data_IF_674424720038
#
_entry.id   IF_674424720038
#
_cell.length_a   1.000
_cell.length_b   1.000
_cell.length_c   1.000
_cell.angle_alpha   90.00
_cell.angle_beta   90.00
_cell.angle_gamma   90.00
#
_symmetry.space_group_name_H-M   'P 1'
#
loop_
_entity.id
_entity.type
_entity.pdbx_description
1 polymer ?
#
# COMPACT_ATOMS: atom_id res chain seq x y z
N UNK A 1 -10.13 11.02 -0.19
CA UNK A 1 -9.24 11.50 -0.20
C UNK A 1 -9.11 12.32 -2.08
N UNK A 2 -8.59 13.74 -1.55
CA UNK A 2 -7.69 14.20 -3.14
C UNK A 2 -6.96 13.27 -3.59
N UNK A 3 -6.14 12.93 -3.00
CA UNK A 3 -5.19 11.84 -4.01
C UNK A 3 -5.73 11.15 -4.68
N UNK A 4 -6.70 10.24 -4.07
CA UNK A 4 -7.53 9.26 -4.80
C UNK A 4 -8.19 9.76 -6.12
N UNK A 5 -9.12 10.70 -5.63
CA UNK A 5 -9.74 11.29 -6.87
C UNK A 5 -8.84 11.82 -7.71
N UNK A 6 -7.94 12.29 -7.81
CA UNK A 6 -7.11 13.11 -8.84
C UNK A 6 -6.31 11.50 -9.53
N UNK A 7 -6.27 10.40 -8.97
CA UNK A 7 -5.68 9.24 -9.40
C UNK A 7 -6.98 8.71 -10.03
N UNK A 8 -7.87 8.24 -9.77
CA UNK A 8 -9.28 7.96 -10.52
C UNK A 8 -9.20 6.80 -10.00
N UNK A 9 -8.81 5.81 -8.95
CA UNK A 9 -8.44 4.98 -8.87
C UNK A 9 -9.65 3.72 -7.56
N UNK A 10 -10.01 3.03 -8.14
CA UNK A 10 -10.89 2.34 -7.40
C UNK A 10 -10.71 2.73 -5.82
N UNK A 11 -11.16 2.49 -4.56
CA UNK A 11 -10.83 2.29 -3.35
C UNK A 11 -11.91 1.46 -3.02
N UNK A 12 -10.81 0.37 -2.29
CA UNK A 12 -11.94 -1.06 -1.71
C UNK A 12 -11.76 -0.79 -0.15
N UNK A 13 -12.65 -0.47 0.51
CA UNK A 13 -12.84 -0.74 2.05
C UNK A 13 -12.73 -1.97 2.50
N UNK A 14 -12.29 -2.19 3.87
CA UNK A 14 -11.85 -3.68 4.74
C UNK A 14 -13.37 -4.37 4.27
N UNK A 15 -14.43 -3.47 4.50
CA UNK A 15 -15.78 -4.23 4.14
C UNK A 15 -15.64 -5.05 3.36
N UNK A 16 -15.56 -4.50 1.84
CA UNK A 16 -16.07 -4.82 0.62
C UNK A 16 -13.94 -5.85 0.24
N UNK A 17 -13.38 -5.87 1.09
CA UNK A 17 -12.69 -6.89 1.27
C UNK A 17 -12.93 -8.55 2.29
N UNK A 18 -13.37 -8.24 2.51
CA UNK A 18 -14.32 -8.89 3.96
C UNK A 18 -13.35 -9.28 5.26
N UNK A 19 -12.84 -7.82 5.94
CA UNK A 19 -12.24 -7.60 6.76
C UNK A 19 -13.06 -7.07 8.09
N UNK A 20 -12.49 -7.50 9.08
CA UNK A 20 -13.33 -6.82 10.43
C UNK A 20 -12.57 -5.41 10.35
N UNK A 21 -13.45 -4.26 11.01
CA UNK A 21 -12.17 -3.54 11.60
C UNK A 21 -11.27 -3.66 12.34
N UNK A 22 -10.95 -4.08 13.01
CA UNK A 22 -9.82 -4.39 13.76
C UNK A 22 -8.81 -5.18 13.37
N UNK A 23 -8.62 -5.55 12.02
CA UNK A 23 -8.15 -6.67 11.57
C UNK A 23 -6.59 -6.30 11.99
N UNK A 24 -5.91 -7.31 11.85
CA UNK A 24 -4.08 -7.26 12.13
C UNK A 24 -3.64 -6.24 10.48
N UNK A 25 -2.68 -6.39 10.43
CA UNK A 25 -1.64 -5.95 9.73
C UNK A 25 -1.28 -7.14 8.65
N UNK A 26 -1.21 -8.07 8.87
CA UNK A 26 -1.13 -9.63 8.69
C UNK A 26 -2.57 -10.01 7.79
N UNK A 27 -3.07 -9.86 8.32
CA UNK A 27 -4.76 -9.89 7.81
C UNK A 27 -4.76 -8.61 6.52
N UNK A 28 -4.56 -7.93 6.47
CA UNK A 28 -4.60 -6.80 5.81
C UNK A 28 -3.88 -7.27 4.42
N UNK A 29 -2.58 -7.61 4.81
CA UNK A 29 -1.44 -7.86 4.04
C UNK A 29 -2.17 -9.40 2.91
N UNK A 30 -2.19 -10.14 3.93
CA UNK A 30 -2.64 -11.22 3.37
C UNK A 30 -3.66 -11.47 1.95
N UNK A 31 -4.90 -10.56 2.77
CA UNK A 31 -6.27 -10.28 1.84
C UNK A 31 -6.05 -9.11 0.72
N UNK A 32 -5.27 -8.33 0.87
CA UNK A 32 -4.99 -7.64 -0.48
C UNK A 32 -3.86 -8.70 -1.59
N UNK A 33 -2.32 -9.58 -1.05
CA UNK A 33 -2.54 -10.45 -1.99
C UNK A 33 -3.23 -11.26 -2.59
N UNK A 34 -3.81 -11.95 -1.90
CA UNK A 34 -5.34 -12.98 -2.42
C UNK A 34 -5.89 -12.32 -3.33
N UNK A 35 -6.39 -11.11 -3.00
CA UNK A 35 -7.32 -10.35 -3.96
C UNK A 35 -6.95 -9.61 -5.26
N UNK A 36 -5.37 -9.47 -5.41
CA UNK A 36 -4.60 -8.68 -6.37
C UNK A 36 -5.29 -7.62 -5.61
N UNK A 37 -4.87 -6.82 -4.82
CA UNK A 37 -5.56 -5.45 -4.43
C UNK A 37 -4.01 -4.62 -3.76
N UNK A 38 -4.03 -3.52 -4.43
CA UNK A 38 -2.33 -2.51 -4.26
C UNK A 38 -2.74 -2.06 -2.56
N UNK A 39 -1.86 -2.35 -1.97
CA UNK A 39 -2.10 -1.74 -0.04
C UNK A 39 -1.13 -0.35 -0.13
N UNK A 40 -1.80 0.98 0.23
CA UNK A 40 -1.21 2.10 0.23
C UNK A 40 -1.03 2.53 1.33
N UNK A 41 0.09 2.90 2.25
CA UNK A 41 -0.08 2.64 3.71
C UNK A 41 1.04 3.68 4.12
N UNK A 42 0.72 4.50 5.18
CA UNK A 42 2.14 5.49 6.06
C UNK A 42 2.48 4.43 7.40
N UNK A 43 2.01 3.13 7.58
CA UNK A 43 2.39 2.16 8.40
C UNK A 43 3.30 1.91 8.23
N UNK A 44 4.29 2.30 8.96
CA UNK A 44 5.65 1.76 8.74
C UNK A 44 6.50 0.87 10.16
N UNK A 45 5.09 0.45 10.78
CA UNK A 45 5.38 -0.74 12.41
C UNK A 45 6.16 -1.72 11.71
N UNK A 46 6.89 -2.13 12.55
CA UNK A 46 7.68 -3.09 12.75
C UNK A 46 8.00 -3.99 14.11
N UNK A 47 6.87 -3.28 15.05
CA UNK A 47 6.82 -4.22 16.08
C UNK A 47 5.84 -5.16 15.98
N UNK A 48 6.48 -6.64 16.96
CA UNK A 48 5.78 -7.94 16.84
C UNK A 48 5.01 -8.52 15.54
N UNK A 49 4.91 -9.61 16.04
CA UNK A 49 4.82 -10.76 14.95
C UNK A 49 4.04 -10.23 13.79
N UNK A 50 2.67 -9.64 14.00
CA UNK A 50 1.40 -9.26 12.72
C UNK A 50 1.85 -7.60 12.41
N UNK A 51 2.49 -7.59 12.83
CA UNK A 51 3.06 -6.15 12.15
C UNK A 51 3.64 -6.50 10.45
N UNK A 52 3.08 -5.05 10.07
CA UNK A 52 2.92 -4.94 8.30
C UNK A 52 4.51 -5.58 7.76
N UNK A 53 5.50 -4.74 8.49
CA UNK A 53 6.88 -5.43 7.89
C UNK A 53 7.09 -6.53 8.62
N UNK A 54 6.77 -7.30 9.69
CA UNK A 54 7.01 -9.30 9.70
C UNK A 54 6.27 -9.43 9.00
N UNK A 55 5.01 -9.10 8.35
CA UNK A 55 4.28 -9.80 7.14
C UNK A 55 5.30 -10.21 6.15
N UNK A 56 5.69 -8.56 5.89
CA UNK A 56 6.27 -8.56 4.67
C UNK A 56 6.88 -9.51 4.36
N UNK A 57 8.30 -9.33 5.66
CA UNK A 57 9.48 -10.09 5.90
C UNK A 57 9.43 -11.98 5.79
N UNK A 58 8.44 -12.32 6.17
CA UNK A 58 7.96 -13.47 6.34
C UNK A 58 7.32 -14.22 5.33
N UNK A 59 6.56 -13.78 4.29
CA UNK A 59 5.88 -13.98 3.43
C UNK A 59 5.80 -13.58 2.26
N UNK A 60 6.40 -12.62 1.88
CA UNK A 60 6.51 -12.21 0.37
C UNK A 60 7.57 -13.11 -0.29
N UNK A 61 6.83 -13.23 -1.44
CA UNK A 61 7.21 -14.21 -2.32
C UNK A 61 7.55 -13.42 -3.81
N UNK A 62 8.18 -14.21 -4.86
CA UNK A 62 8.69 -13.32 -5.91
C UNK A 62 6.99 -12.74 -6.55
N UNK A 63 6.25 -13.61 -6.37
CA UNK A 63 4.87 -12.86 -7.07
C UNK A 63 3.75 -12.06 -6.16
N UNK A 64 4.46 -11.59 -5.11
CA UNK A 64 3.88 -11.29 -4.18
C UNK A 64 3.88 -9.24 -4.56
N UNK A 65 2.47 -8.64 -4.54
CA UNK A 65 2.47 -7.47 -4.90
C UNK A 65 2.81 -6.42 -3.75
N UNK A 66 3.70 -5.45 -4.49
CA UNK A 66 4.47 -4.64 -3.56
C UNK A 66 3.45 -3.32 -2.52
N UNK A 67 3.90 -3.40 -1.22
CA UNK A 67 3.42 -2.84 -0.66
C UNK A 67 3.63 -1.31 -0.62
N UNK A 68 3.01 0.01 -1.36
CA UNK A 68 3.49 1.45 -1.28
C UNK A 68 3.66 2.09 -0.04
N UNK A 69 4.61 2.90 0.60
CA UNK A 69 4.25 3.41 2.14
C UNK A 69 4.71 4.93 1.83
N UNK A 70 3.55 5.47 2.26
CA UNK A 70 3.78 7.29 1.75
C UNK A 70 4.95 7.42 3.15
N UNK A 71 6.38 8.09 2.52
CA UNK A 71 7.00 8.43 3.25
C UNK A 71 6.77 9.45 4.36
N UNK A 72 5.89 10.44 3.94
CA UNK A 72 5.34 11.59 4.62
C UNK A 72 3.73 11.98 4.20
N UNK A 73 2.74 11.28 5.02
CA UNK A 73 1.67 11.19 4.72
C UNK A 73 1.01 12.73 4.97
N UNK A 74 1.92 13.27 5.98
CA UNK A 74 1.21 14.64 6.08
C UNK A 74 1.38 15.81 5.10
N UNK A 75 2.44 15.23 4.61
CA UNK A 75 2.73 16.47 3.90
C UNK A 75 1.61 16.09 2.87
N UNK A 76 1.57 15.25 2.05
CA UNK A 76 0.58 14.65 0.88
C UNK A 76 -1.26 15.46 1.69
N UNK A 77 -1.14 15.73 2.53
CA UNK A 77 -2.64 16.36 3.23
C UNK A 77 -2.41 17.60 2.74
N UNK A 78 -1.02 18.44 2.89
CA UNK A 78 -1.02 19.61 2.94
C UNK A 78 -0.37 20.27 2.00
N UNK A 79 0.31 19.53 1.14
CA UNK A 79 1.05 20.19 -0.31
C UNK A 79 0.60 19.68 -1.35
N UNK A 80 -0.56 19.95 -2.37
CA UNK A 80 -1.22 19.84 -3.19
C UNK A 80 0.07 19.21 -4.18
N UNK A 81 1.18 19.79 -4.65
CA UNK A 81 2.04 19.54 -5.44
C UNK A 81 2.74 18.30 -4.89
N UNK A 82 3.20 18.24 -3.57
CA UNK A 82 3.79 16.64 -2.90
C UNK A 82 3.02 16.03 -3.16
N UNK A 83 1.54 16.14 -3.14
CA UNK A 83 0.61 14.76 -3.67
C UNK A 83 0.67 14.78 -4.69
N UNK A 84 0.41 15.50 -5.97
CA UNK A 84 1.05 15.19 -7.24
C UNK A 84 1.97 14.41 -7.42
N UNK A 85 3.22 14.53 -6.93
CA UNK A 85 4.11 14.18 -6.97
C UNK A 85 3.80 12.59 -6.89
N UNK A 86 3.41 12.50 -5.33
CA UNK A 86 3.37 11.23 -4.66
C UNK A 86 2.47 10.12 -6.41
N UNK A 87 1.25 11.00 -5.79
CA UNK A 87 0.08 10.17 -7.67
C UNK A 87 0.79 9.99 -8.96
N UNK A 88 1.90 10.77 -9.06
CA UNK A 88 2.76 10.04 -10.57
C UNK A 88 3.70 8.84 -10.39
N UNK A 89 4.02 9.37 -9.41
CA UNK A 89 5.13 8.18 -8.93
C UNK A 89 4.69 6.45 -8.83
N UNK A 90 2.99 6.62 -8.39
CA UNK A 90 1.79 5.62 -8.15
C UNK A 90 1.59 5.29 -9.25
N UNK A 91 1.24 5.74 -9.97
CA UNK A 91 0.91 5.75 -11.18
C UNK A 91 1.91 5.19 -12.11
N UNK A 92 2.99 5.83 -12.28
CA UNK A 92 4.30 4.98 -13.14
C UNK A 92 4.73 3.47 -12.40
N UNK A 93 4.55 3.08 -11.20
CA UNK A 93 4.79 2.12 -10.36
C UNK A 93 3.84 1.45 -11.28
N UNK A 94 2.50 1.58 -11.24
CA UNK A 94 1.18 0.77 -11.57
C UNK A 94 1.37 0.25 -13.35
N UNK A 95 1.73 0.74 -14.01
CA UNK A 95 1.86 0.36 -15.19
C UNK A 95 2.89 -0.46 -15.58
N UNK A 96 3.56 -0.32 -14.11
CA UNK A 96 4.99 -1.80 -14.74
C UNK A 96 4.76 -2.35 -13.24
N UNK A 97 3.80 -2.64 -12.55
CA UNK A 97 3.43 -3.42 -11.54
C UNK A 97 4.34 -4.81 -10.89
N UNK A 98 4.14 -5.48 -12.47
CA UNK A 98 4.81 -6.59 -12.92
C UNK A 98 6.35 -7.19 -12.45
N UNK A 99 6.87 -5.52 -12.71
CA UNK A 99 8.40 -5.56 -12.64
C UNK A 99 8.56 -5.46 -10.92
N UNK A 100 7.84 -4.88 -10.02
CA UNK A 100 7.72 -4.82 -8.46
C UNK A 100 7.46 -6.06 -8.11
N UNK A 101 7.00 -7.15 -8.74
CA UNK A 101 6.34 -8.15 -7.84
C UNK A 101 7.84 -8.44 -7.07
N UNK A 102 7.57 -9.10 -6.02
CA UNK A 102 8.46 -9.61 -4.97
C UNK A 102 9.53 -8.73 -4.59
N UNK A 103 9.10 -7.35 -4.61
CA UNK A 103 9.89 -6.42 -3.73
C UNK A 103 9.92 -5.82 -2.41
N UNK A 104 8.86 -5.97 -1.70
CA UNK A 104 8.14 -6.37 -0.51
C UNK A 104 7.62 -4.66 -0.18
N UNK A 105 7.96 -3.66 -0.57
CA UNK A 105 7.85 -2.38 0.12
C UNK A 105 8.70 -1.57 -0.65
N UNK A 106 7.60 -0.68 -0.77
CA UNK A 106 8.12 0.44 -2.01
C UNK A 106 7.87 2.12 -1.00
N UNK A 107 8.85 2.75 -1.13
CA UNK A 107 8.47 4.09 -0.84
C UNK A 107 7.93 4.87 -1.81
N UNK A 108 6.91 5.77 -1.56
CA UNK A 108 6.54 6.78 -2.30
C UNK A 108 7.07 8.27 -1.88
N UNK A 109 7.63 9.37 -2.17
CA UNK A 109 8.07 10.41 -1.72
C UNK A 109 7.35 11.49 -0.76
#
# INVERSE_FOLDING_TARGET
QEVWEFLRLAQVSFAGLGLPPGASDREVWEVCQREQVILVTANRNDEGPDSLESSIQQYNTLQSLPVFTLANDQRVLQDRQYAETVADRLIEALFDIDSYRGTGRLYLP
#
